data_IF_346040215599
#
_entry.id   IF_346040215599
#
_cell.length_a   1.000
_cell.length_b   1.000
_cell.length_c   1.000
_cell.angle_alpha   90.00
_cell.angle_beta   90.00
_cell.angle_gamma   90.00
#
_symmetry.space_group_name_H-M   'P 1'
#
loop_
_entity.id
_entity.type
_entity.pdbx_description
1 polymer ?
#
# COMPACT_ATOMS: atom_id res chain seq x y z
N UNK A 1 -29.43 15.45 -9.18
CA UNK A 1 -27.91 15.60 -8.72
C UNK A 1 -27.02 14.28 -7.73
N UNK A 2 -27.65 13.42 -7.39
CA UNK A 2 -27.36 12.18 -7.45
C UNK A 2 -26.32 11.58 -8.64
N UNK A 3 -26.58 11.46 -9.59
CA UNK A 3 -25.93 10.48 -10.68
C UNK A 3 -24.73 11.42 -10.66
N UNK A 4 -24.44 12.21 -10.93
CA UNK A 4 -23.40 13.25 -11.25
C UNK A 4 -21.96 12.58 -10.20
N UNK A 5 -22.34 12.69 -9.14
CA UNK A 5 -20.99 12.31 -8.19
C UNK A 5 -20.83 10.69 -8.40
N UNK A 6 -21.79 9.67 -8.23
CA UNK A 6 -21.87 8.63 -8.46
C UNK A 6 -21.04 8.35 -9.96
N UNK A 7 -20.99 8.96 -11.07
CA UNK A 7 -20.29 8.86 -12.59
C UNK A 7 -18.76 9.48 -11.87
N UNK A 8 -18.73 10.50 -11.12
CA UNK A 8 -17.18 10.88 -11.04
C UNK A 8 -16.18 9.82 -9.75
N UNK A 9 -17.05 9.30 -8.99
CA UNK A 9 -16.60 8.42 -8.03
C UNK A 9 -15.69 7.21 -9.03
N UNK A 10 -17.17 6.80 -9.65
CA UNK A 10 -17.15 5.39 -10.48
C UNK A 10 -15.47 5.71 -11.50
N UNK A 11 -15.40 7.05 -11.89
CA UNK A 11 -14.57 7.49 -13.33
C UNK A 11 -13.05 7.93 -12.69
N UNK A 12 -13.09 8.22 -11.07
CA UNK A 12 -12.10 8.58 -10.33
C UNK A 12 -11.41 7.03 -9.70
N UNK A 13 -12.00 6.12 -9.41
CA UNK A 13 -11.39 5.02 -9.22
C UNK A 13 -10.93 4.09 -10.28
N UNK A 14 -11.46 3.82 -11.40
CA UNK A 14 -10.81 3.11 -12.76
C UNK A 14 -9.84 3.79 -13.13
N UNK A 15 -9.30 4.90 -12.77
CA UNK A 15 -8.68 6.18 -13.25
C UNK A 15 -7.00 5.35 -12.60
N UNK A 16 -7.59 5.65 -11.22
CA UNK A 16 -6.18 5.09 -10.51
C UNK A 16 -5.91 3.54 -10.79
N UNK A 17 -6.89 2.56 -10.95
CA UNK A 17 -6.67 1.17 -11.36
C UNK A 17 -6.01 0.99 -12.65
N UNK A 18 -6.36 1.90 -13.11
CA UNK A 18 -5.87 1.94 -14.71
C UNK A 18 -3.98 2.14 -14.53
N UNK A 19 -3.95 3.35 -14.01
CA UNK A 19 -2.29 3.73 -13.11
C UNK A 19 -1.68 2.54 -12.69
N UNK A 20 -2.15 1.83 -12.06
CA UNK A 20 -1.83 0.85 -10.82
C UNK A 20 -1.66 -0.25 -11.64
N UNK A 21 -2.44 -0.70 -12.83
CA UNK A 21 -1.89 -1.79 -13.39
C UNK A 21 -1.30 -1.33 -14.74
N UNK A 22 -0.61 -0.10 -15.02
CA UNK A 22 0.23 -0.10 -16.05
C UNK A 22 1.35 0.28 -15.13
N UNK A 23 1.40 0.74 -13.95
CA UNK A 23 2.94 0.18 -12.98
C UNK A 23 3.02 -1.16 -12.36
N UNK A 24 1.98 -1.93 -12.48
CA UNK A 24 2.71 -3.61 -12.05
C UNK A 24 2.62 -4.24 -13.81
N UNK A 25 2.47 -3.45 -14.80
CA UNK A 25 2.92 -4.60 -16.37
C UNK A 25 4.89 -4.13 -16.25
N UNK A 26 5.65 -2.86 -15.65
CA UNK A 26 6.51 -2.32 -15.01
C UNK A 26 7.52 -2.95 -14.13
N UNK A 27 6.75 -3.31 -13.27
CA UNK A 27 7.54 -4.23 -12.23
C UNK A 27 7.92 -5.99 -12.96
N UNK A 28 8.62 -6.45 -11.78
CA UNK A 28 9.51 -7.69 -12.07
C UNK A 28 8.33 -8.58 -11.94
N UNK A 29 8.40 -9.47 -12.61
CA UNK A 29 7.40 -10.76 -12.32
C UNK A 29 8.30 -11.52 -11.82
N UNK A 30 7.30 -12.73 -10.98
CA UNK A 30 8.28 -14.20 -10.22
C UNK A 30 8.98 -13.34 -9.00
N UNK A 31 8.67 -12.15 -8.62
CA UNK A 31 9.95 -11.34 -7.74
C UNK A 31 9.35 -12.10 -6.22
N UNK A 32 10.40 -11.55 -5.24
CA UNK A 32 10.00 -11.31 -3.94
C UNK A 32 9.20 -9.72 -3.78
N UNK A 33 8.47 -9.83 -3.31
CA UNK A 33 8.15 -8.02 -2.81
C UNK A 33 6.85 -7.81 -1.93
N UNK A 34 6.52 -7.03 -1.83
CA UNK A 34 6.25 -6.07 -0.60
C UNK A 34 5.12 -4.84 -0.91
N UNK A 35 3.80 -5.23 -0.53
CA UNK A 35 3.02 -3.79 -0.34
C UNK A 35 2.53 -3.55 0.75
N UNK A 36 2.91 -2.24 1.06
CA UNK A 36 2.95 -1.06 2.67
C UNK A 36 2.02 -0.34 2.34
N UNK A 37 0.74 -0.49 3.15
CA UNK A 37 -0.62 -0.03 3.21
C UNK A 37 -1.18 -0.86 1.71
N UNK A 38 -2.11 -1.91 2.69
CA UNK A 38 -2.94 -2.87 2.45
C UNK A 38 -4.58 -2.51 1.93
N UNK A 39 -4.43 -1.95 2.98
CA UNK A 39 -6.16 -1.73 3.50
C UNK A 39 -7.06 -2.74 2.97
N UNK A 40 -7.81 -2.42 2.32
CA UNK A 40 -8.84 -4.18 1.76
C UNK A 40 -8.13 -4.88 1.28
N UNK A 41 -6.89 -4.86 0.54
CA UNK A 41 -6.27 -6.15 -0.44
C UNK A 41 -6.72 -5.56 -1.84
N UNK A 42 -7.19 -4.89 -2.50
CA UNK A 42 -7.50 -4.77 -3.74
C UNK A 42 -6.41 -4.77 -4.29
N UNK A 43 -5.66 -4.04 -4.17
CA UNK A 43 -4.11 -4.07 -5.04
C UNK A 43 -3.35 -5.22 -4.89
N UNK A 44 -3.12 -5.99 -3.80
CA UNK A 44 -2.55 -7.23 -3.36
C UNK A 44 -2.96 -7.82 -4.60
N UNK A 45 -4.34 -8.32 -4.52
CA UNK A 45 -5.24 -8.91 -5.54
C UNK A 45 -4.75 -9.40 -6.99
N UNK A 46 -4.31 -7.47 -7.74
CA UNK A 46 -4.15 -7.46 -8.64
C UNK A 46 -2.41 -7.77 -8.92
N UNK A 47 -1.65 -7.17 -7.64
CA UNK A 47 -0.35 -8.00 -7.95
C UNK A 47 -0.41 -9.25 -8.07
N UNK A 48 -0.51 -10.54 -7.40
CA UNK A 48 -1.38 -11.45 -7.34
C UNK A 48 -1.45 -11.97 -8.86
N UNK A 49 -2.48 -11.17 -9.49
CA UNK A 49 -2.76 -11.63 -10.69
C UNK A 49 -1.68 -11.29 -11.42
N UNK A 50 -1.06 -10.53 -11.48
CA UNK A 50 -0.47 -9.82 -12.90
C UNK A 50 1.19 -10.09 -12.59
N UNK A 51 1.83 -10.01 -12.05
CA UNK A 51 3.26 -10.05 -11.41
C UNK A 51 3.28 -11.63 -10.82
N UNK A 52 2.28 -12.22 -10.46
CA UNK A 52 2.79 -13.97 -10.09
C UNK A 52 3.78 -13.91 -9.33
N UNK A 53 3.82 -13.07 -8.16
CA UNK A 53 5.18 -13.18 -7.47
C UNK A 53 5.76 -14.31 -6.81
N UNK A 54 6.85 -14.95 -6.43
CA UNK A 54 7.09 -15.98 -5.83
C UNK A 54 6.84 -15.75 -4.16
N UNK A 55 7.25 -14.69 -3.56
CA UNK A 55 7.09 -14.00 -2.38
C UNK A 55 5.84 -12.92 -2.47
N UNK A 56 4.58 -12.50 -1.96
CA UNK A 56 4.28 -11.03 -1.27
C UNK A 56 3.70 -10.91 -0.17
N UNK A 57 4.81 -9.90 0.27
CA UNK A 57 4.46 -9.58 1.87
C UNK A 57 3.62 -7.95 2.01
N UNK A 58 2.37 -8.62 2.43
CA UNK A 58 1.42 -7.73 2.92
C UNK A 58 1.19 -6.82 4.08
N UNK A 59 1.82 -5.77 4.68
CA UNK A 59 2.08 -4.93 5.35
C UNK A 59 0.82 -3.81 5.89
N UNK A 60 0.45 -3.83 6.95
CA UNK A 60 -0.10 -2.74 7.10
C UNK A 60 -0.96 -2.98 8.71
N UNK A 61 -1.06 -1.37 9.46
CA UNK A 61 -0.89 -1.38 10.87
C UNK A 61 -2.34 -1.93 11.17
N UNK A 62 -3.55 -1.53 10.23
CA UNK A 62 -5.04 -1.74 10.58
C UNK A 62 -5.09 -1.19 11.91
N UNK A 63 -4.71 -0.34 11.88
CA UNK A 63 -4.85 0.69 13.53
C UNK A 63 -5.65 2.13 12.61
N UNK A 64 -6.33 2.21 14.17
CA UNK A 64 -7.10 3.98 13.70
C UNK A 64 -6.39 5.04 14.41
N UNK A 65 -5.35 4.26 15.04
CA UNK A 65 -4.48 5.35 15.50
C UNK A 65 -3.22 5.50 14.61
N UNK A 66 -3.27 5.25 13.00
CA UNK A 66 -2.12 5.46 12.54
C UNK A 66 -3.10 6.64 11.53
N UNK A 67 -4.31 6.61 11.52
CA UNK A 67 -4.89 8.19 11.23
C UNK A 67 -5.06 9.60 11.84
N UNK A 68 -3.98 10.61 12.58
CA UNK A 68 -3.95 10.98 13.31
C UNK A 68 -4.54 12.32 13.33
N UNK A 69 -4.39 12.53 11.79
CA UNK A 69 -4.44 14.21 11.34
C UNK A 69 -6.18 14.52 10.86
N UNK A 70 -6.78 13.62 10.58
CA UNK A 70 -7.97 14.27 9.51
C UNK A 70 -9.40 14.10 10.21
N UNK A 71 -9.18 14.70 11.09
CA UNK A 71 -10.79 15.01 12.39
C UNK A 71 -12.04 14.65 11.38
N UNK A 72 -12.28 14.95 10.20
CA UNK A 72 -13.54 14.68 9.54
C UNK A 72 -13.49 13.21 8.58
N UNK A 73 -12.54 12.50 8.70
CA UNK A 73 -12.03 11.73 8.38
C UNK A 73 -11.84 10.10 9.53
N UNK A 74 -11.42 10.89 10.50
CA UNK A 74 -11.30 10.07 12.18
C UNK A 74 -12.89 9.82 12.33
N UNK A 75 -14.15 9.87 12.60
CA UNK A 75 -15.22 9.41 12.74
C UNK A 75 -15.93 8.46 11.89
N UNK A 76 -15.19 7.88 10.91
CA UNK A 76 -15.15 7.08 10.14
C UNK A 76 -14.78 5.65 9.89
N UNK A 77 -13.47 5.86 10.65
CA UNK A 77 -12.77 4.46 10.87
C UNK A 77 -12.24 4.34 12.24
N UNK A 78 -13.03 3.40 12.65
CA UNK A 78 -13.34 3.07 14.09
C UNK A 78 -11.89 1.88 14.49
N UNK A 79 -11.83 1.27 15.33
CA UNK A 79 -10.38 0.74 15.17
C UNK A 79 -11.20 -1.26 15.07
N UNK A 80 -12.91 -1.40 15.14
CA UNK A 80 -13.09 -2.37 14.95
C UNK A 80 -13.57 -2.49 13.36
N UNK A 81 -13.78 -1.42 12.66
CA UNK A 81 -13.99 -1.50 11.43
C UNK A 81 -12.44 -1.87 10.64
N UNK A 82 -11.18 -1.15 11.31
CA UNK A 82 -10.10 -1.50 10.72
C UNK A 82 -9.40 -3.80 11.02
N UNK A 83 -10.10 -4.03 12.32
CA UNK A 83 -9.86 -5.11 12.65
C UNK A 83 -11.04 -5.93 11.88
N UNK A 84 -12.25 -5.47 11.21
CA UNK A 84 -12.99 -6.13 10.59
C UNK A 84 -12.21 -6.29 8.75
N UNK A 85 -11.77 -5.04 8.51
CA UNK A 85 -10.91 -4.85 7.38
C UNK A 85 -9.78 -6.28 7.08
N UNK A 86 -9.03 -6.19 8.29
CA UNK A 86 -7.79 -7.23 8.25
C UNK A 86 -8.39 -8.64 8.45
N UNK A 87 -9.53 -9.07 8.78
CA UNK A 87 -9.71 -10.41 8.72
C UNK A 87 -10.50 -10.59 7.61
N UNK A 88 -10.99 -9.65 6.67
CA UNK A 88 -11.60 -9.57 5.37
C UNK A 88 -10.54 -9.73 4.47
N UNK A 89 -9.21 -9.47 4.22
CA UNK A 89 -8.17 -9.67 3.79
C UNK A 89 -7.21 -11.03 3.82
N UNK A 90 -7.47 -11.46 5.54
CA UNK A 90 -6.91 -12.68 5.22
C UNK A 90 -7.93 -13.88 5.29
N UNK A 91 -9.19 -13.88 5.21
CA UNK A 91 -9.83 -14.65 4.62
C UNK A 91 -9.87 -14.55 2.98
N UNK A 92 -9.60 -13.21 2.41
CA UNK A 92 -9.39 -13.42 0.50
C UNK A 92 -7.89 -14.03 0.35
N UNK A 93 -7.14 -13.74 1.56
CA UNK A 93 -5.60 -13.46 1.02
C UNK A 93 -4.74 -15.18 1.51
N UNK A 94 -4.94 -15.42 2.16
CA UNK A 94 -4.47 -16.73 3.39
C UNK A 94 -4.13 -17.91 2.66
N UNK A 95 -5.26 -18.02 1.61
CA UNK A 95 -5.15 -19.06 0.88
C UNK A 95 -3.97 -19.43 0.33
N UNK A 96 -3.38 -18.46 -0.10
CA UNK A 96 -2.24 -18.10 -1.04
C UNK A 96 -0.89 -18.76 -0.30
N UNK A 97 -0.45 -19.71 -0.52
CA UNK A 97 0.67 -20.26 -0.20
C UNK A 97 2.25 -19.23 0.16
N UNK A 98 1.99 -18.00 -0.91
CA UNK A 98 3.09 -17.53 -1.25
C UNK A 98 2.89 -16.00 -1.26
N UNK A 99 1.73 -15.88 0.06
CA UNK A 99 1.44 -14.89 0.92
C UNK A 99 1.97 -15.04 1.95
N UNK A 100 2.52 -13.55 2.36
CA UNK A 100 2.53 -13.61 3.96
C UNK A 100 2.27 -12.42 4.66
N UNK A 101 1.35 -12.14 5.60
CA UNK A 101 0.39 -10.86 5.93
C UNK A 101 0.71 -10.44 7.26
N UNK A 102 1.59 -9.27 7.27
CA UNK A 102 1.96 -8.91 8.75
C UNK A 102 1.26 -7.64 8.84
N UNK A 103 0.53 -7.63 10.37
CA UNK A 103 -0.29 -6.69 11.26
C UNK A 103 0.71 -5.67 12.17
N UNK A 104 1.30 -4.96 11.56
CA UNK A 104 2.44 -3.76 12.24
C UNK A 104 2.39 -2.84 11.29
N UNK A 105 2.66 -1.95 11.85
CA UNK A 105 4.03 -0.36 11.46
C UNK A 105 4.70 -0.91 10.65
N UNK A 106 4.90 -0.57 9.43
CA UNK A 106 5.73 -0.83 8.33
C UNK A 106 7.27 -0.61 8.49
N UNK A 107 7.83 0.16 9.31
CA UNK A 107 9.33 -0.21 10.01
C UNK A 107 9.82 -0.91 10.76
N UNK A 108 8.75 -1.43 11.76
CA UNK A 108 8.81 -2.59 12.19
C UNK A 108 8.17 -3.94 11.68
N UNK A 109 7.74 -3.62 11.06
CA UNK A 109 7.67 -5.41 9.91
C UNK A 109 8.84 -5.26 9.07
N UNK A 110 9.61 -4.35 8.51
CA UNK A 110 10.48 -4.41 7.27
C UNK A 110 11.89 -4.62 7.81
N UNK A 111 11.91 -3.98 9.58
CA UNK A 111 13.18 -4.71 10.10
C UNK A 111 13.10 -6.57 10.28
N UNK A 112 11.85 -6.68 9.97
CA UNK A 112 12.24 -7.99 10.32
C UNK A 112 12.55 -8.90 8.84
N UNK A 113 13.09 -8.41 8.46
CA UNK A 113 13.52 -8.90 6.70
C UNK A 113 15.06 -8.25 6.85
N UNK A 114 15.71 -9.31 5.91
CA UNK A 114 17.29 -9.18 6.15
C UNK A 114 17.22 -7.58 5.02
N UNK A 115 18.53 -7.37 4.84
CA UNK A 115 19.19 -6.19 4.27
C UNK A 115 18.89 -6.73 2.76
N UNK A 116 18.43 -6.26 1.77
CA UNK A 116 18.73 -6.81 0.28
C UNK A 116 17.89 -7.62 -0.10
N UNK A 117 16.38 -7.63 0.75
CA UNK A 117 15.63 -8.88 0.56
C UNK A 117 14.33 -8.87 -0.82
N UNK A 118 13.92 -7.43 -0.93
CA UNK A 118 12.89 -7.91 -1.47
C UNK A 118 13.55 -7.19 -3.96
N UNK A 119 12.72 -7.72 -4.28
CA UNK A 119 13.19 -7.35 -5.21
C UNK A 119 12.70 -5.96 -5.94
N UNK A 120 11.38 -5.95 -4.96
CA UNK A 120 10.48 -4.29 -5.22
C UNK A 120 9.76 -4.35 -4.31
N UNK A 121 9.27 -3.07 -3.99
CA UNK A 121 8.29 -2.60 -2.78
C UNK A 121 7.36 -1.32 -3.44
N UNK A 122 5.79 -1.46 -2.76
CA UNK A 122 4.87 -0.65 -3.51
C UNK A 122 4.97 0.00 -1.75
N UNK A 123 4.87 1.56 -1.77
CA UNK A 123 4.24 2.18 -0.35
C UNK A 123 3.38 2.70 -0.86
N UNK A 124 2.35 2.79 -0.13
CA UNK A 124 0.73 3.42 0.05
C UNK A 124 0.21 3.52 1.52
N UNK A 125 0.58 3.76 2.13
CA UNK A 125 0.39 3.66 3.84
C UNK A 125 -0.25 5.12 4.05
N UNK A 126 1.17 5.62 5.00
CA UNK A 126 0.63 7.53 5.30
C UNK A 126 0.70 8.54 4.74
N UNK A 127 0.51 9.35 4.28
CA UNK A 127 0.70 10.63 3.68
C UNK A 127 1.39 11.82 4.61
N UNK A 128 1.63 11.43 5.80
CA UNK A 128 2.53 12.14 6.97
C UNK A 128 3.47 12.53 5.89
N UNK A 129 4.83 13.35 6.57
CA UNK A 129 5.67 13.33 5.62
C UNK A 129 6.71 12.63 6.26
N UNK A 130 6.94 12.48 7.86
CA UNK A 130 7.84 11.55 8.66
C UNK A 130 7.75 10.50 8.37
N UNK A 131 6.55 9.81 8.34
CA UNK A 131 5.83 8.26 8.51
C UNK A 131 6.35 8.17 6.52
N UNK A 132 6.31 8.74 5.52
CA UNK A 132 6.79 8.47 4.47
C UNK A 132 8.20 8.08 4.29
N UNK A 133 8.82 8.98 4.89
CA UNK A 133 10.31 9.30 5.11
C UNK A 133 10.65 7.91 5.65
N UNK A 134 10.28 7.90 7.00
CA UNK A 134 11.00 6.67 7.83
C UNK A 134 10.46 5.68 6.04
N UNK A 135 9.28 5.74 6.22
CA UNK A 135 9.08 4.16 5.03
C UNK A 135 9.59 4.11 4.05
N UNK A 136 10.69 5.18 3.20
CA UNK A 136 11.64 5.11 2.43
C UNK A 136 12.98 5.03 2.91
N UNK A 137 13.38 5.49 3.99
CA UNK A 137 14.49 5.15 4.44
C UNK A 137 15.06 3.84 4.77
N UNK A 138 13.89 2.69 5.30
CA UNK A 138 13.69 1.73 5.29
C UNK A 138 14.02 0.71 4.39
N UNK A 139 12.83 0.93 3.63
CA UNK A 139 12.72 0.60 2.40
C UNK A 139 14.12 0.73 0.73
N UNK A 140 14.57 1.46 1.53
CA UNK A 140 15.80 1.41 0.35
C UNK A 140 17.05 0.56 0.73
N UNK A 141 16.97 0.55 2.40
CA UNK A 141 17.80 -0.70 2.46
C UNK A 141 16.87 -2.36 2.51
N UNK A 142 16.24 -1.98 2.61
CA UNK A 142 15.48 -3.66 1.85
C UNK A 142 15.27 -4.21 0.86
N UNK A 143 15.22 -3.46 -0.50
CA UNK A 143 15.40 -3.83 -1.78
C UNK A 143 17.05 -3.91 -1.98
N UNK A 144 17.24 -4.97 -2.72
CA UNK A 144 17.79 -5.48 -3.71
C UNK A 144 18.49 -3.97 -4.61
N UNK A 145 19.83 -4.06 -4.74
CA UNK A 145 20.22 -3.15 -5.18
C UNK A 145 20.08 -3.30 -6.79
N UNK A 146 19.57 -2.42 -7.72
CA UNK A 146 18.86 -2.23 -8.81
C UNK A 146 17.55 -2.79 -8.68
N UNK A 147 16.76 -3.01 -7.99
CA UNK A 147 15.42 -3.37 -7.27
C UNK A 147 14.48 -1.89 -7.77
N UNK A 148 13.39 -2.16 -7.12
CA UNK A 148 12.66 -0.80 -7.25
C UNK A 148 11.88 -0.35 -6.23
N UNK A 149 12.04 0.40 -6.15
CA UNK A 149 10.82 1.11 -4.97
C UNK A 149 9.32 2.46 -5.61
N UNK A 150 8.24 1.59 -5.39
CA UNK A 150 7.46 2.28 -6.09
C UNK A 150 5.94 2.70 -5.31
N UNK A 151 5.32 3.71 -5.16
CA UNK A 151 4.34 4.50 -4.65
C UNK A 151 3.07 4.96 -5.21
N UNK A 152 2.43 5.29 -4.66
CA UNK A 152 1.16 6.16 -5.05
C UNK A 152 1.49 7.43 -4.57
N UNK A 153 0.54 8.34 -4.56
CA UNK A 153 0.61 9.62 -4.88
C UNK A 153 1.32 10.91 -4.77
N UNK A 154 2.87 10.70 -5.17
CA UNK A 154 3.92 11.28 -6.05
C UNK A 154 3.27 12.23 -6.74
N UNK A 155 3.06 13.00 -6.31
CA UNK A 155 2.91 14.73 -7.28
C UNK A 155 4.46 15.38 -7.51
N UNK A 156 4.49 15.42 -8.46
CA UNK A 156 5.93 16.37 -9.07
C UNK A 156 5.27 17.81 -9.42
N UNK A 157 4.64 18.35 -8.51
CA UNK A 157 4.01 19.64 -8.67
C UNK A 157 4.43 20.91 -7.51
N UNK A 158 5.65 21.42 -8.48
CA UNK A 158 5.97 22.50 -7.49
C UNK A 158 4.87 23.31 -6.85
N UNK A 159 4.30 23.59 -5.37
CA UNK A 159 3.35 24.33 -5.06
C UNK A 159 1.83 23.82 -4.64
N UNK A 160 2.15 22.30 -4.37
CA UNK A 160 0.80 22.20 -4.05
C UNK A 160 0.56 21.81 -2.20
N UNK A 161 1.77 21.72 -1.86
CA UNK A 161 1.78 21.51 -0.47
C UNK A 161 2.19 22.99 0.63
N UNK A 162 2.75 24.01 -0.19
CA UNK A 162 3.19 24.89 0.45
C UNK A 162 2.28 26.45 0.38
N UNK A 163 0.99 26.15 0.33
CA UNK A 163 -0.18 27.50 1.22
C UNK A 163 -0.17 27.23 1.89
N UNK A 164 0.49 27.42 3.17
CA UNK A 164 0.42 27.80 4.52
C UNK A 164 1.64 28.87 4.78
#
# INVERSE_FOLDING_TARGET
MGLRLLRRAKNFSASIFERRDQLLKKLPKNAICAEVGVFEGEFSQRILKKNNPTKLVLIDAWSAQSMKDNSDVQTSFTQEKFDQTYLNVLTKLQKYDNVEIIRKNSVDAMNSFSDAYFDWVYIDASHEYQDVLDDLEMTIIKVKSGGIIAGDDYVNAPNKWNDD
#
